data_IF_473794860928
#
_entry.id   IF_473794860928
#
_cell.length_a   1.000
_cell.length_b   1.000
_cell.length_c   1.000
_cell.angle_alpha   90.00
_cell.angle_beta   90.00
_cell.angle_gamma   90.00
#
_symmetry.space_group_name_H-M   'P 1'
#
loop_
_entity.id
_entity.type
_entity.pdbx_description
1 polymer ?
#
# COMPACT_ATOMS: atom_id res chain seq x y z
N UNK A 1 -17.52 11.86 7.23
CA UNK A 1 -17.16 12.50 6.64
C UNK A 1 -16.03 13.71 6.02
N UNK A 2 -16.45 15.11 6.77
CA UNK A 2 -15.75 16.28 6.70
C UNK A 2 -14.68 16.11 7.49
N UNK A 3 -14.46 15.51 8.69
CA UNK A 3 -13.39 15.32 9.61
C UNK A 3 -12.24 14.62 8.93
N UNK A 4 -12.12 13.56 7.91
CA UNK A 4 -11.18 13.17 7.29
C UNK A 4 -10.26 14.55 6.55
N UNK A 5 -10.92 15.81 6.04
CA UNK A 5 -10.28 16.57 5.77
C UNK A 5 -9.73 17.44 6.71
N UNK A 6 -9.97 17.47 8.18
CA UNK A 6 -9.32 17.87 8.82
C UNK A 6 -8.19 17.80 9.63
N UNK A 7 -7.50 18.80 10.19
CA UNK A 7 -5.30 18.07 10.64
C UNK A 7 -6.11 16.95 11.98
N UNK A 8 -5.44 16.32 11.66
CA UNK A 8 -5.55 15.09 12.90
C UNK A 8 -4.22 15.37 13.53
N UNK A 9 -4.20 15.93 14.86
CA UNK A 9 -2.83 16.08 15.53
C UNK A 9 -1.69 14.90 15.66
N UNK A 10 -2.41 13.15 15.67
CA UNK A 10 -1.90 12.49 16.48
C UNK A 10 -0.81 12.41 15.01
N UNK A 11 -1.12 12.75 13.68
CA UNK A 11 -0.54 12.44 12.43
C UNK A 11 -0.39 13.66 11.94
N UNK A 12 -0.02 14.73 12.45
CA UNK A 12 -0.25 16.36 11.77
C UNK A 12 -0.44 16.29 10.27
N UNK A 13 -1.04 15.96 9.93
CA UNK A 13 -1.43 16.15 8.56
C UNK A 13 -3.39 15.70 8.69
N UNK A 14 -4.35 15.68 7.53
CA UNK A 14 -5.34 15.57 7.61
C UNK A 14 -5.33 13.94 6.98
N UNK A 15 -6.64 13.11 7.55
CA UNK A 15 -6.48 11.72 7.41
C UNK A 15 -6.92 11.69 5.76
N UNK A 16 -7.16 12.22 5.08
CA UNK A 16 -7.43 11.93 3.47
C UNK A 16 -6.31 12.11 3.25
N UNK A 17 -5.37 13.13 3.49
CA UNK A 17 -3.91 13.18 2.63
C UNK A 17 -3.28 12.00 2.86
N UNK A 18 -2.98 11.86 4.21
CA UNK A 18 -2.24 10.14 5.35
C UNK A 18 -2.53 8.86 4.20
N UNK A 19 -4.18 8.80 3.82
CA UNK A 19 -4.00 7.65 2.90
C UNK A 19 -3.76 7.49 1.76
N UNK A 20 -3.40 8.75 1.11
CA UNK A 20 -2.87 9.04 -0.34
C UNK A 20 -0.99 8.77 -0.08
N UNK A 21 -1.30 9.27 0.84
CA UNK A 21 0.50 9.41 0.83
C UNK A 21 1.19 7.74 1.61
N UNK A 22 0.55 6.62 0.66
CA UNK A 22 0.82 5.42 1.48
C UNK A 22 2.14 5.25 0.94
N UNK A 23 3.24 4.56 1.11
CA UNK A 23 4.73 3.95 0.96
C UNK A 23 4.46 3.04 -0.18
N UNK A 24 5.21 2.91 -0.81
CA UNK A 24 5.21 2.24 -2.05
C UNK A 24 6.47 1.40 -1.97
N UNK A 25 7.44 1.86 -1.69
CA UNK A 25 8.44 1.02 -1.37
C UNK A 25 8.57 -0.39 -0.80
N UNK A 26 8.96 -1.61 -1.01
CA UNK A 26 8.68 -2.90 -0.02
C UNK A 26 9.57 -2.89 0.55
N UNK A 27 8.96 -3.49 2.03
CA UNK A 27 9.74 -3.39 3.16
C UNK A 27 8.60 -3.25 4.95
N UNK A 28 8.96 -4.19 5.05
CA UNK A 28 8.28 -4.73 6.41
C UNK A 28 7.58 -3.57 6.86
N UNK A 29 8.64 -2.23 7.60
CA UNK A 29 7.57 -1.17 8.04
C UNK A 29 6.75 -0.81 6.85
N UNK A 30 6.62 -0.64 5.80
CA UNK A 30 5.63 -0.09 5.47
C UNK A 30 4.69 -0.78 4.37
N UNK A 31 4.77 -2.15 4.54
CA UNK A 31 3.56 -3.42 4.71
C UNK A 31 2.55 -2.95 6.28
N UNK A 32 3.60 -3.03 7.30
CA UNK A 32 2.57 -2.47 8.55
C UNK A 32 1.78 -1.46 8.33
N UNK A 33 2.71 -0.16 7.69
CA UNK A 33 1.74 1.18 6.90
C UNK A 33 0.95 1.16 6.46
N UNK A 34 0.60 0.10 5.73
CA UNK A 34 -0.55 -0.07 4.69
C UNK A 34 -1.88 -1.23 5.77
N UNK A 35 -1.59 -1.87 5.91
CA UNK A 35 -2.43 -2.44 7.17
C UNK A 35 -2.84 -1.55 7.65
N UNK A 36 -2.15 -0.54 8.76
CA UNK A 36 -2.91 0.26 9.22
C UNK A 36 -3.73 1.29 8.57
N UNK A 37 -3.35 1.98 7.55
CA UNK A 37 -4.45 2.60 6.39
C UNK A 37 -5.88 1.33 5.68
N UNK A 38 -5.46 0.28 5.64
CA UNK A 38 -6.69 -0.70 5.29
C UNK A 38 -7.64 -0.47 6.73
N UNK A 39 -6.87 -0.73 7.76
CA UNK A 39 -7.79 -1.59 9.33
C UNK A 39 -8.49 0.17 9.71
N UNK A 40 -7.99 1.64 9.27
CA UNK A 40 -8.48 2.94 8.91
C UNK A 40 -9.96 2.86 8.17
N UNK A 41 -9.64 2.47 7.06
CA UNK A 41 -10.65 2.59 5.96
C UNK A 41 -11.77 1.23 6.55
N UNK A 42 -11.38 0.76 6.74
CA UNK A 42 -12.68 -0.56 7.23
C UNK A 42 -13.68 0.35 8.50
N UNK A 43 -12.79 0.18 9.41
CA UNK A 43 -13.45 1.61 10.75
C UNK A 43 -14.51 2.62 10.13
N UNK A 44 -14.00 2.92 9.11
CA UNK A 44 -15.05 4.44 8.04
C UNK A 44 -16.76 3.39 7.69
N UNK A 45 -16.60 1.95 7.57
CA UNK A 45 -17.17 1.62 7.47
C UNK A 45 -18.31 1.57 6.03
N UNK A 46 -17.52 2.18 5.03
CA UNK A 46 -18.06 2.46 3.56
C UNK A 46 -18.36 1.44 3.12
N UNK A 47 -19.35 1.12 2.43
CA UNK A 47 -19.83 -0.12 1.78
C UNK A 47 -18.96 0.14 0.04
N UNK A 48 -17.97 -0.51 -0.30
CA UNK A 48 -17.29 -1.01 -1.17
C UNK A 48 -18.80 -1.12 -2.69
N UNK A 49 -19.76 -1.80 -2.39
CA UNK A 49 -20.76 -2.20 -3.51
C UNK A 49 -21.17 -0.77 -3.88
N UNK A 50 -21.37 0.24 -3.16
CA UNK A 50 -21.32 1.51 -3.62
C UNK A 50 -20.88 2.07 -5.46
N UNK A 51 -19.49 1.37 -5.32
CA UNK A 51 -19.27 1.56 -6.54
C UNK A 51 -20.40 0.73 -7.92
N UNK A 52 -20.83 -0.14 -7.36
CA UNK A 52 -21.25 -1.25 -8.82
C UNK A 52 -22.66 -0.37 -8.89
N UNK A 53 -23.06 0.79 -7.98
CA UNK A 53 -24.39 1.17 -8.64
C UNK A 53 -24.32 2.20 -10.01
N UNK A 54 -22.93 2.54 -9.86
CA UNK A 54 -22.06 3.90 -10.99
C UNK A 54 -21.76 3.41 -12.06
N UNK A 55 -22.13 3.37 -13.54
CA UNK A 55 -21.45 2.86 -14.38
C UNK A 55 -19.96 3.60 -14.62
N UNK A 56 -18.48 2.57 -14.79
CA UNK A 56 -17.33 3.32 -14.86
C UNK A 56 -17.04 4.81 -15.56
N UNK A 57 -17.91 5.33 -16.39
CA UNK A 57 -17.39 6.41 -16.89
C UNK A 57 -17.79 7.85 -16.21
N UNK A 58 -18.76 7.38 -15.41
CA UNK A 58 -19.24 8.51 -14.42
C UNK A 58 -18.52 8.51 -13.34
N UNK A 59 -18.08 7.03 -13.02
CA UNK A 59 -17.34 6.88 -11.82
C UNK A 59 -15.75 7.19 -12.00
N UNK A 60 -14.87 6.96 -12.67
CA UNK A 60 -13.82 7.10 -13.52
C UNK A 60 -13.39 8.71 -13.90
N UNK A 61 -14.61 9.59 -14.04
CA UNK A 61 -14.92 11.16 -13.81
C UNK A 61 -14.65 11.56 -12.08
N UNK A 62 -15.21 11.39 -11.48
CA UNK A 62 -15.64 11.51 -10.04
C UNK A 62 -14.15 11.46 -9.18
N UNK A 63 -13.49 10.05 -9.59
CA UNK A 63 -12.07 9.54 -8.80
C UNK A 63 -10.69 11.02 -10.01
N UNK A 64 -10.59 10.93 -11.44
CA UNK A 64 -9.82 12.19 -11.37
C UNK A 64 -10.46 13.34 -10.99
N UNK A 65 -11.65 13.84 -11.01
CA UNK A 65 -11.60 15.10 -10.46
C UNK A 65 -11.27 14.80 -8.79
N UNK A 66 -11.31 13.94 -8.18
CA UNK A 66 -10.66 13.84 -6.78
C UNK A 66 -9.62 13.77 -6.71
N UNK A 67 -8.62 13.02 -7.56
CA UNK A 67 -7.68 13.02 -7.12
C UNK A 67 -6.46 14.70 -7.89
N UNK A 68 -7.33 15.36 -8.58
CA UNK A 68 -6.47 16.75 -9.11
C UNK A 68 -7.33 17.31 -7.54
N UNK A 69 -8.07 17.70 -7.25
CA UNK A 69 -8.62 18.21 -5.55
C UNK A 69 -7.94 17.91 -4.31
N UNK A 70 -6.82 18.96 -3.99
CA UNK A 70 -6.28 19.18 -3.30
C UNK A 70 -7.91 18.99 -1.61
N UNK A 71 -7.53 18.84 -0.45
CA UNK A 71 -7.91 18.63 0.44
C UNK A 71 -8.58 19.83 0.88
N UNK A 72 -7.64 21.20 0.80
CA UNK A 72 -8.48 22.41 1.10
C UNK A 72 -8.99 23.02 -0.19
N UNK A 73 -9.20 22.37 -1.18
CA UNK A 73 -10.26 22.80 -2.65
C UNK A 73 -11.77 21.99 -2.16
N UNK A 74 -11.62 20.75 -1.90
CA UNK A 74 -12.45 20.01 -1.44
C UNK A 74 -13.81 20.80 -0.38
N UNK A 75 -13.12 21.95 0.17
CA UNK A 75 -13.96 22.71 0.92
C UNK A 75 -14.90 23.64 0.15
N UNK A 76 -14.57 24.15 -0.92
CA UNK A 76 -15.18 25.05 -1.60
C UNK A 76 -16.35 24.51 -2.56
N UNK A 77 -16.27 22.74 -2.12
CA UNK A 77 -17.99 21.92 -3.01
C UNK A 77 -18.77 22.09 -1.94
N UNK A 78 -20.18 22.38 -2.27
CA UNK A 78 -21.19 22.24 -1.59
C UNK A 78 -21.24 20.73 -0.73
N UNK A 79 -21.32 20.86 0.52
CA UNK A 79 -21.48 19.20 0.91
C UNK A 79 -21.70 18.10 0.17
N UNK A 80 -22.81 17.94 -0.37
CA UNK A 80 -22.38 16.60 -0.97
C UNK A 80 -22.50 16.26 -1.99
N UNK A 81 -21.32 17.19 -2.96
CA UNK A 81 -20.50 17.37 -3.86
C UNK A 81 -19.30 16.56 -3.04
N UNK A 82 -18.77 17.27 -2.19
CA UNK A 82 -17.44 16.51 -1.50
C UNK A 82 -17.67 15.46 -0.73
N UNK A 83 -18.82 15.25 -0.34
CA UNK A 83 -19.21 13.64 0.31
C UNK A 83 -18.94 12.50 -0.69
N UNK A 84 -19.70 12.86 -1.77
CA UNK A 84 -19.72 11.58 -2.57
C UNK A 84 -18.39 11.87 -3.03
N UNK A 85 -17.61 12.86 -3.45
CA UNK A 85 -15.75 13.04 -4.48
C UNK A 85 -14.88 12.04 -2.84
N UNK A 86 -15.31 12.35 -1.54
CA UNK A 86 -14.55 11.67 -0.55
C UNK A 86 -15.10 10.01 -0.66
N UNK A 87 -16.22 9.91 -0.47
CA UNK A 87 -16.84 8.23 -0.27
C UNK A 87 -16.15 7.68 -2.15
N UNK A 88 -16.04 8.45 -2.86
CA UNK A 88 -14.88 7.70 -4.15
C UNK A 88 -13.96 7.48 -3.93
N UNK A 89 -13.39 8.26 -3.64
CA UNK A 89 -11.58 8.19 -3.40
C UNK A 89 -11.46 7.20 -2.15
N UNK A 90 -12.09 7.05 -1.13
CA UNK A 90 -12.22 6.29 -0.24
C UNK A 90 -12.13 4.70 -0.37
N UNK A 91 -13.07 4.67 -1.38
CA UNK A 91 -13.60 3.08 -1.48
C UNK A 91 -12.15 3.21 -3.00
N UNK A 92 -11.79 4.10 -3.59
CA UNK A 92 -11.00 3.73 -4.53
C UNK A 92 -9.25 3.65 -3.89
N UNK A 93 -8.89 4.14 -2.86
CA UNK A 93 -7.92 3.92 -1.87
C UNK A 93 -8.24 2.36 -1.35
N UNK A 94 -9.38 1.79 -0.59
CA UNK A 94 -9.07 0.37 0.02
C UNK A 94 -8.67 -0.07 -1.23
N UNK A 95 -9.45 -0.26 -2.16
CA UNK A 95 -8.90 -0.95 -3.59
C UNK A 95 -7.18 -0.96 -3.77
N UNK A 96 -7.00 0.17 -3.70
CA UNK A 96 -4.84 0.57 -4.34
C UNK A 96 -4.30 -0.18 -2.96
N UNK A 97 -4.71 -0.05 -1.69
CA UNK A 97 -4.09 0.53 -0.71
C UNK A 97 -4.22 -1.56 -0.20
N UNK A 98 -5.59 -2.01 -0.73
CA UNK A 98 -5.22 -3.66 -0.52
C UNK A 98 -4.28 -4.18 -1.94
N UNK A 99 -4.45 -3.86 -2.76
CA UNK A 99 -3.64 -4.37 -3.35
C UNK A 99 -2.28 -4.30 -3.99
N UNK A 100 -1.34 -2.96 -3.23
CA UNK A 100 -0.29 -2.52 -2.85
C UNK A 100 0.38 -3.38 -1.51
N UNK A 101 -0.39 -3.99 -0.40
CA UNK A 101 -0.20 -4.55 0.24
C UNK A 101 0.37 -5.86 -0.05
N UNK A 102 -0.92 -6.25 -0.34
CA UNK A 102 -0.46 -7.69 -1.06
C UNK A 102 0.45 -8.25 -2.56
N UNK A 103 1.45 -7.25 -3.09
CA UNK A 103 2.01 -6.89 -3.80
C UNK A 103 3.32 -6.62 -3.15
N UNK A 104 3.84 -5.98 -2.33
CA UNK A 104 4.50 -6.06 -1.49
C UNK A 104 5.16 -6.99 -0.32
N UNK A 105 3.88 -7.50 -0.44
CA UNK A 105 4.21 -9.39 1.13
C UNK A 105 4.77 -10.30 -0.31
N UNK A 106 4.34 -10.23 -1.53
CA UNK A 106 4.65 -11.15 -2.56
C UNK A 106 5.84 -10.92 -2.31
N UNK A 107 6.48 -9.27 -3.07
CA UNK A 107 7.73 -9.23 -3.27
C UNK A 107 8.99 -9.44 -1.76
N UNK A 108 8.54 -9.21 -0.88
CA UNK A 108 9.02 -9.52 0.39
C UNK A 108 9.52 -10.71 0.83
N UNK A 109 8.46 -11.76 0.33
CA UNK A 109 8.61 -13.27 0.35
C UNK A 109 9.38 -14.23 -0.48
N UNK A 110 9.48 -13.06 -2.01
CA UNK A 110 10.47 -13.78 -3.02
C UNK A 110 11.90 -13.06 -2.52
N UNK A 111 11.82 -11.25 -1.73
CA UNK A 111 13.57 -11.49 -1.41
C UNK A 111 14.15 -12.29 -0.53
N UNK A 112 13.12 -13.05 0.82
CA UNK A 112 13.16 -13.83 1.73
C UNK A 112 13.84 -15.45 1.12
N UNK A 113 12.87 -16.02 0.33
CA UNK A 113 13.25 -17.39 -0.57
C UNK A 113 14.50 -16.98 -1.43
N UNK A 114 14.85 -15.62 -2.11
CA UNK A 114 15.82 -15.47 -2.68
C UNK A 114 17.61 -15.84 -1.77
N UNK A 115 17.23 -15.07 -0.97
CA UNK A 115 18.57 -14.66 0.03
C UNK A 115 18.51 -16.42 1.15
N UNK A 116 17.66 -16.92 1.29
CA UNK A 116 17.66 -18.46 1.38
C UNK A 116 18.41 -19.11 1.14
N UNK A 117 18.25 -18.80 -0.72
CA UNK A 117 18.57 -19.70 -1.74
C UNK A 117 20.06 -19.45 -1.92
N UNK A 118 20.52 -17.98 -2.02
CA UNK A 118 22.11 -17.79 -2.27
C UNK A 118 23.15 -17.70 -0.99
N UNK A 119 22.30 -17.98 0.34
CA UNK A 119 22.74 -18.66 1.45
C UNK A 119 23.36 -19.85 0.88
N UNK A 120 22.39 -20.66 0.90
CA UNK A 120 22.51 -22.47 0.21
C UNK A 120 23.67 -22.86 -0.49
N UNK A 121 23.84 -21.64 -1.56
CA UNK A 121 24.70 -21.85 -2.69
C UNK A 121 25.90 -21.16 -2.46
N UNK A 122 26.21 -20.47 -1.69
CA UNK A 122 27.47 -19.97 -1.31
C UNK A 122 28.32 -20.64 -0.34
N UNK A 123 26.90 -21.58 0.55
CA UNK A 123 27.87 -22.66 1.14
C UNK A 123 28.43 -23.56 0.78
N UNK A 124 27.54 -24.21 -0.62
CA UNK A 124 28.52 -25.12 -1.22
C UNK A 124 29.30 -25.03 -2.28
N UNK A 125 29.21 -23.40 -2.29
CA UNK A 125 30.79 -23.25 -3.23
C UNK A 125 31.69 -22.96 -2.15
N UNK A 126 31.77 -22.44 -1.08
CA UNK A 126 32.77 -22.35 0.08
C UNK A 126 33.20 -23.77 0.76
N UNK A 127 32.39 -24.81 0.57
CA UNK A 127 32.89 -26.36 0.72
C UNK A 127 33.33 -27.11 -0.35
N UNK A 128 33.75 -26.61 -1.58
CA UNK A 128 34.26 -27.07 -2.48
C UNK A 128 35.54 -26.58 -2.65
N UNK A 129 36.07 -25.83 -2.12
CA UNK A 129 37.69 -25.93 -2.27
C UNK A 129 38.49 -26.47 -1.05
N UNK A 130 37.48 -26.83 -0.03
CA UNK A 130 38.32 -27.54 1.09
C UNK A 130 38.42 -28.98 0.79
N UNK A 131 37.42 -29.56 -0.06
CA UNK A 131 37.54 -31.03 -1.06
C UNK A 131 39.01 -31.25 -1.91
N UNK A 132 39.03 -29.99 -2.25
CA UNK A 132 40.40 -30.25 -3.27
C UNK A 132 41.87 -29.93 -2.83
N UNK A 133 41.30 -29.15 -1.12
CA UNK A 133 42.82 -29.00 -0.46
C UNK A 133 43.39 -30.27 0.39
N UNK A 134 42.01 -31.17 0.74
CA UNK A 134 41.74 -32.17 1.52
C UNK A 134 42.76 -33.61 1.05
N UNK A 135 42.31 -33.67 -0.55
CA UNK A 135 42.55 -34.61 -1.46
C UNK A 135 44.36 -34.56 -2.19
N UNK A 136 45.04 -32.90 -1.45
CA UNK A 136 46.41 -32.70 -1.97
C UNK A 136 47.11 -33.12 -0.95
N UNK A 137 46.49 -33.06 0.31
CA UNK A 137 47.44 -33.67 1.28
C UNK A 137 47.32 -35.37 1.68
N UNK A 138 47.27 -36.14 1.02
CA UNK A 138 46.80 -37.39 1.47
C UNK A 138 48.16 -38.03 0.12
N UNK A 139 48.68 -37.76 0.07
CA UNK A 139 50.13 -38.17 -0.96
C UNK A 139 51.21 -37.80 0.10
#
# INVERSE_FOLDING_TARGET
>A
MDRLLEVDPAIGQTRFHWLRSAPEAPGASNLVGLTERITFLRKLEIDAKLQARISSGPWDQIIREGNATPAWLANDFNASRRHALIVAQVIKLGQKLTDDAVSMFIKLMGRLFSQANNRKKQRHMDCRPDTAKALRRGE
#
